data_IF_383358809127
#
_entry.id   IF_383358809127
#
_cell.length_a   1.000
_cell.length_b   1.000
_cell.length_c   1.000
_cell.angle_alpha   90.00
_cell.angle_beta   90.00
_cell.angle_gamma   90.00
#
_symmetry.space_group_name_H-M   'P 1'
#
loop_
_entity.id
_entity.type
_entity.pdbx_description
1 polymer ?
#
# COMPACT_ATOMS: atom_id res chain seq x y z
N UNK A 1 -2.25 -8.99 8.99
CA UNK A 1 -3.98 -8.80 8.61
C UNK A 1 -4.56 -7.74 8.22
N UNK A 2 -5.00 -7.84 6.72
CA UNK A 2 -5.53 -6.76 6.22
C UNK A 2 -7.09 -6.19 6.88
N UNK A 3 -7.15 -5.12 6.89
CA UNK A 3 -8.52 -4.40 7.59
C UNK A 3 -9.20 -4.17 6.36
N UNK A 4 -10.60 -4.79 6.85
CA UNK A 4 -11.76 -4.19 5.80
C UNK A 4 -12.63 -3.17 6.29
N UNK A 5 -13.23 -2.54 5.32
CA UNK A 5 -13.64 -1.14 6.18
C UNK A 5 -15.08 -1.52 4.29
N UNK A 6 -15.74 -1.54 4.67
CA UNK A 6 -17.52 -1.41 4.01
C UNK A 6 -17.35 -2.58 2.75
N UNK A 7 -15.88 -3.36 2.49
CA UNK A 7 -15.67 -3.75 0.87
C UNK A 7 -14.10 -3.75 0.34
N UNK A 8 -13.73 -2.51 1.12
CA UNK A 8 -12.15 -1.97 0.52
C UNK A 8 -11.46 -2.84 1.40
N UNK A 9 -10.41 -3.16 1.11
CA UNK A 9 -8.81 -3.55 1.88
C UNK A 9 -8.38 -3.05 1.65
N UNK A 10 -7.86 -2.80 3.10
CA UNK A 10 -6.05 -1.93 3.35
C UNK A 10 -5.31 -2.98 3.44
N UNK A 11 -3.88 -2.34 3.22
CA UNK A 11 -2.80 -3.17 3.29
C UNK A 11 -2.00 -2.11 4.09
N UNK A 12 -1.33 -2.75 4.88
CA UNK A 12 -0.16 -1.87 5.72
C UNK A 12 0.78 -2.07 4.64
N UNK A 13 2.15 -1.03 4.93
CA UNK A 13 3.38 -1.05 4.20
C UNK A 13 4.01 -2.69 4.63
N UNK A 14 3.70 -2.94 5.70
CA UNK A 14 4.29 -4.65 5.94
C UNK A 14 3.78 -5.68 4.98
N UNK A 15 2.43 -5.53 5.10
CA UNK A 15 1.62 -6.30 4.08
C UNK A 15 1.88 -5.94 2.78
N UNK A 16 2.38 -4.76 2.18
CA UNK A 16 2.61 -4.63 0.09
C UNK A 16 3.78 -4.82 0.55
N UNK A 17 5.37 -4.60 1.14
CA UNK A 17 6.40 -5.40 1.51
C UNK A 17 6.33 -6.49 1.06
N UNK A 18 5.35 -7.84 1.80
CA UNK A 18 5.18 -8.70 1.57
C UNK A 18 4.88 -9.03 0.27
N UNK A 19 3.62 -8.23 -0.67
CA UNK A 19 3.00 -8.42 -1.06
C UNK A 19 3.64 -8.40 -2.69
N UNK A 20 4.59 -7.54 -2.79
CA UNK A 20 5.60 -6.67 -3.83
C UNK A 20 6.81 -6.91 -3.53
N UNK A 21 7.48 -8.33 -2.76
CA UNK A 21 8.85 -8.68 -2.96
C UNK A 21 9.52 -7.29 -2.59
N UNK A 22 9.37 -6.48 -1.82
CA UNK A 22 10.24 -5.28 -2.07
C UNK A 22 10.33 -4.96 -0.52
N UNK A 23 11.42 -4.24 -0.10
CA UNK A 23 11.92 -3.43 1.39
C UNK A 23 10.84 -2.40 1.48
N UNK A 24 10.81 -2.38 2.96
CA UNK A 24 9.31 -1.77 3.14
C UNK A 24 10.20 0.61 3.37
N UNK A 25 11.43 0.37 2.99
CA UNK A 25 11.91 1.73 2.69
C UNK A 25 11.38 1.79 0.85
N UNK A 26 11.36 0.57 -0.01
CA UNK A 26 11.07 0.72 -1.18
C UNK A 26 9.42 1.03 -1.54
N UNK A 27 8.80 0.61 -0.55
CA UNK A 27 7.78 1.11 -0.42
C UNK A 27 7.01 2.11 -0.02
N UNK A 28 8.07 2.80 1.23
CA UNK A 28 7.57 4.22 1.25
C UNK A 28 8.04 4.91 0.05
N UNK A 29 9.13 4.74 -0.10
CA UNK A 29 9.77 5.74 -1.64
C UNK A 29 8.30 5.78 -2.91
N UNK A 30 8.22 4.59 -3.03
CA UNK A 30 7.25 4.77 -4.13
C UNK A 30 5.51 5.44 -4.01
N UNK A 31 5.42 5.42 -2.18
CA UNK A 31 4.56 6.43 -1.69
C UNK A 31 4.69 7.71 -1.91
N UNK A 32 5.90 8.21 -1.76
CA UNK A 32 6.38 9.40 -1.50
C UNK A 32 6.44 9.73 -3.17
N UNK A 33 6.78 9.34 -4.17
CA UNK A 33 6.63 9.14 -5.26
C UNK A 33 5.10 9.41 -5.97
N UNK A 34 4.38 9.06 -5.29
CA UNK A 34 3.09 9.30 -5.99
C UNK A 34 2.60 8.05 -6.80
N UNK A 35 3.64 6.64 -6.75
CA UNK A 35 3.47 6.07 -7.30
C UNK A 35 2.60 4.66 -6.85
N UNK A 36 2.39 4.53 -5.51
CA UNK A 36 1.29 4.34 -4.59
C UNK A 36 0.53 5.43 -3.38
N UNK A 37 -0.53 5.15 -4.03
CA UNK A 37 -1.80 6.14 -3.20
C UNK A 37 -1.85 5.26 -2.18
N UNK A 38 -1.35 5.69 -0.62
CA UNK A 38 -1.67 5.58 0.57
C UNK A 38 -2.11 6.74 1.47
N UNK A 39 -2.95 6.48 2.46
CA UNK A 39 -3.32 7.21 3.25
C UNK A 39 -3.01 7.13 5.16
N UNK A 40 -2.01 7.87 5.17
CA UNK A 40 -1.15 7.96 6.69
C UNK A 40 -2.73 7.84 7.54
N UNK A 41 -2.92 6.90 8.52
CA UNK A 41 -3.31 6.80 9.55
C UNK A 41 -2.34 6.38 10.95
N UNK A 42 -2.39 7.44 11.88
CA UNK A 42 -1.63 7.51 12.72
C UNK A 42 -0.30 7.30 12.42
N UNK A 43 0.28 6.65 13.25
CA UNK A 43 1.47 5.91 12.59
C UNK A 43 2.12 5.55 11.26
N UNK A 44 1.11 4.91 10.56
CA UNK A 44 1.40 4.05 9.60
C UNK A 44 0.50 4.34 8.09
N UNK A 45 0.88 3.55 7.28
CA UNK A 45 0.85 3.90 6.11
C UNK A 45 -0.58 2.75 5.71
N UNK A 46 -1.59 3.16 4.88
CA UNK A 46 -2.85 2.15 4.60
C UNK A 46 -3.15 2.78 3.43
N UNK A 47 -2.87 1.29 2.43
CA UNK A 47 -2.65 1.39 0.69
C UNK A 47 -4.10 0.61 0.46
N UNK A 48 -4.59 1.22 0.30
CA UNK A 48 -5.72 0.50 -0.85
C UNK A 48 -5.39 -0.68 -1.58
N UNK A 49 -6.66 -1.48 -1.65
CA UNK A 49 -6.45 -2.67 -2.49
C UNK A 49 -6.46 -2.20 -4.10
N UNK A 50 -7.27 -0.93 -4.32
CA UNK A 50 -7.56 -0.15 -5.56
C UNK A 50 -5.82 0.56 -5.99
N UNK A 51 -5.26 1.09 -4.85
CA UNK A 51 -4.10 1.26 -5.39
C UNK A 51 -3.20 0.93 -5.99
N UNK A 52 -3.14 -0.35 -4.94
CA UNK A 52 -2.07 -1.66 -5.18
C UNK A 52 -2.19 -1.75 -6.65
N UNK A 53 -3.74 -2.39 -6.86
CA UNK A 53 -4.17 -2.81 -8.33
C UNK A 53 -4.00 -2.14 -9.36
N UNK A 54 -4.00 -0.59 -9.12
CA UNK A 54 -3.33 0.24 -10.22
C UNK A 54 -2.09 0.59 -10.47
N UNK A 55 -1.07 0.11 -8.97
CA UNK A 55 0.46 0.14 -9.59
C UNK A 55 0.79 -0.95 -9.96
N UNK A 56 -0.02 -2.14 -10.08
CA UNK A 56 0.21 -3.59 -10.79
C UNK A 56 -0.32 -3.02 -11.81
N UNK A 57 -0.93 -2.91 -12.75
CA UNK A 57 -1.63 -2.43 -14.14
C UNK A 57 -0.68 -1.57 -14.51
N UNK A 58 0.37 -0.49 -13.84
CA UNK A 58 0.83 0.59 -14.58
C UNK A 58 2.43 0.23 -14.31
N UNK A 59 3.24 -0.77 -13.61
CA UNK A 59 4.14 -1.42 -13.69
C UNK A 59 4.23 -3.08 -14.78
#
# INVERSE_FOLDING_TARGET
MPIRIERTKFYLTDEISDILHLSKESVVKYIHQGRIHAIKIGSSWHISQESLNEFLKTG
#
